data_IF_182274121055
#
_entry.id   IF_182274121055
#
_cell.length_a   1.000
_cell.length_b   1.000
_cell.length_c   1.000
_cell.angle_alpha   90.00
_cell.angle_beta   90.00
_cell.angle_gamma   90.00
#
_symmetry.space_group_name_H-M   'P 1'
#
loop_
_entity.id
_entity.type
_entity.pdbx_description
1 polymer ?
#
# COMPACT_ATOMS: atom_id res chain seq x y z
N UNK A 1 -12.21 -25.36 -39.50
CA UNK A 1 -12.33 -23.43 -40.19
C UNK A 1 -11.38 -22.96 -40.61
N UNK A 2 -9.76 -23.84 -40.87
CA UNK A 2 -8.92 -23.90 -41.71
C UNK A 2 -8.84 -24.19 -43.12
N UNK A 3 -9.95 -25.01 -43.26
CA UNK A 3 -10.09 -25.92 -44.67
C UNK A 3 -11.19 -24.84 -44.92
N UNK A 4 -11.87 -23.56 -44.10
CA UNK A 4 -12.88 -22.94 -45.10
C UNK A 4 -12.35 -21.58 -45.57
N UNK A 5 -11.47 -20.97 -44.96
CA UNK A 5 -10.05 -20.11 -45.49
C UNK A 5 -9.51 -20.84 -46.87
N UNK A 6 -8.97 -21.73 -46.39
CA UNK A 6 -8.13 -22.26 -47.45
C UNK A 6 -9.07 -22.46 -48.41
N UNK A 7 -10.27 -22.96 -48.63
CA UNK A 7 -10.94 -22.90 -50.04
C UNK A 7 -10.83 -21.78 -50.18
N UNK A 8 -11.47 -20.67 -49.90
CA UNK A 8 -11.34 -19.06 -49.70
C UNK A 8 -10.44 -18.43 -50.46
N UNK A 9 -8.96 -18.87 -50.07
CA UNK A 9 -7.54 -18.45 -50.57
C UNK A 9 -7.73 -19.22 -51.92
N UNK A 10 -8.11 -20.51 -52.26
CA UNK A 10 -7.81 -21.04 -53.84
C UNK A 10 -8.81 -20.96 -54.52
N UNK A 11 -10.02 -20.09 -54.50
CA UNK A 11 -11.44 -19.49 -54.82
C UNK A 11 -10.29 -17.85 -55.49
N UNK A 12 -9.82 -17.46 -54.89
CA UNK A 12 -9.04 -15.73 -54.79
C UNK A 12 -7.99 -16.02 -56.19
N UNK A 13 -7.25 -17.47 -55.81
CA UNK A 13 -6.36 -17.48 -56.34
C UNK A 13 -6.67 -18.01 -57.85
N UNK A 14 -7.66 -18.82 -57.99
CA UNK A 14 -8.58 -19.78 -59.32
C UNK A 14 -8.92 -18.22 -59.60
N UNK A 15 -9.68 -17.32 -59.06
CA UNK A 15 -10.46 -16.26 -60.07
C UNK A 15 -9.52 -15.23 -60.89
N UNK A 16 -7.74 -14.99 -59.50
CA UNK A 16 -6.88 -14.17 -60.28
C UNK A 16 -6.02 -14.51 -61.30
N UNK A 17 -6.07 -16.17 -61.20
CA UNK A 17 -5.19 -16.67 -62.47
C UNK A 17 -6.49 -16.64 -63.77
N UNK A 18 -7.25 -16.60 -63.41
CA UNK A 18 -8.48 -16.74 -64.63
C UNK A 18 -8.56 -15.22 -65.00
N UNK A 19 -8.60 -14.17 -64.67
CA UNK A 19 -8.30 -12.92 -65.07
C UNK A 19 -6.88 -12.75 -65.72
N UNK A 20 -5.96 -12.97 -64.87
CA UNK A 20 -4.72 -12.94 -65.82
C UNK A 20 -4.57 -13.22 -67.46
N UNK A 21 -5.16 -14.81 -67.31
CA UNK A 21 -5.68 -15.51 -68.30
C UNK A 21 -5.85 -14.93 -69.43
N UNK A 22 -7.49 -14.06 -68.54
CA UNK A 22 -8.07 -13.13 -69.91
C UNK A 22 -7.29 -11.84 -70.11
N UNK A 23 -6.71 -11.14 -69.04
CA UNK A 23 -5.70 -10.55 -69.81
C UNK A 23 -4.76 -10.84 -71.35
N UNK A 24 -4.08 -11.56 -70.66
CA UNK A 24 -3.16 -12.36 -71.08
C UNK A 24 -3.23 -12.65 -72.94
N UNK A 25 -4.66 -13.28 -72.91
CA UNK A 25 -5.36 -13.76 -73.98
C UNK A 25 -6.00 -12.46 -75.03
N UNK A 26 -5.64 -10.99 -74.34
CA UNK A 26 -6.10 -10.08 -75.03
C UNK A 26 -7.91 -9.85 -74.79
N UNK A 27 -8.51 -10.36 -74.06
CA UNK A 27 -10.25 -10.49 -73.90
C UNK A 27 -10.12 -10.05 -72.53
N UNK A 28 -9.98 -8.84 -72.50
CA UNK A 28 -10.46 -8.37 -70.92
C UNK A 28 -12.24 -8.56 -70.42
N UNK A 29 -12.57 -9.24 -69.19
CA UNK A 29 -13.73 -9.09 -68.75
C UNK A 29 -14.18 -8.43 -67.51
N UNK A 30 -14.92 -8.00 -67.55
CA UNK A 30 -15.35 -6.82 -66.01
C UNK A 30 -15.89 -8.32 -65.28
N UNK A 31 -16.61 -9.44 -65.91
CA UNK A 31 -17.06 -10.48 -65.08
C UNK A 31 -16.03 -10.90 -64.62
N UNK A 32 -15.34 -11.14 -64.73
CA UNK A 32 -13.47 -11.88 -64.19
C UNK A 32 -13.26 -10.85 -62.78
N UNK A 33 -12.87 -9.56 -63.41
CA UNK A 33 -12.78 -8.84 -62.23
C UNK A 33 -13.77 -8.83 -60.99
N UNK A 34 -14.85 -8.52 -61.12
CA UNK A 34 -16.35 -8.98 -60.05
C UNK A 34 -16.23 -9.87 -59.41
N UNK A 35 -15.76 -11.67 -60.18
CA UNK A 35 -15.87 -12.58 -59.92
C UNK A 35 -14.14 -12.59 -58.17
N UNK A 36 -13.34 -11.91 -58.64
CA UNK A 36 -11.64 -11.55 -58.12
C UNK A 36 -12.15 -10.58 -56.71
N UNK A 37 -13.17 -9.59 -56.89
CA UNK A 37 -13.79 -8.59 -55.91
C UNK A 37 -15.01 -9.43 -55.23
N UNK A 38 -15.46 -10.98 -55.12
CA UNK A 38 -16.76 -11.23 -54.63
C UNK A 38 -15.78 -11.97 -53.87
N UNK A 39 -14.69 -13.37 -54.05
CA UNK A 39 -13.72 -14.10 -53.64
C UNK A 39 -13.28 -13.54 -52.68
N UNK A 40 -12.34 -11.69 -52.87
CA UNK A 40 -12.24 -11.31 -52.06
C UNK A 40 -12.84 -10.99 -50.66
N UNK A 41 -14.28 -10.50 -50.62
CA UNK A 41 -14.75 -10.33 -49.95
C UNK A 41 -15.43 -11.52 -49.10
N UNK A 42 -15.57 -12.56 -49.66
CA UNK A 42 -15.40 -13.98 -48.83
C UNK A 42 -14.59 -14.44 -47.98
N UNK A 43 -13.49 -14.40 -48.97
CA UNK A 43 -12.21 -14.16 -47.72
C UNK A 43 -12.52 -13.47 -46.96
N UNK A 44 -12.59 -12.83 -46.94
CA UNK A 44 -12.35 -11.30 -45.65
C UNK A 44 -13.05 -11.39 -44.76
N UNK A 45 -14.32 -12.14 -44.93
CA UNK A 45 -15.51 -12.61 -43.90
C UNK A 45 -14.46 -13.58 -43.21
N UNK A 46 -14.20 -14.64 -44.02
CA UNK A 46 -13.63 -15.43 -43.46
C UNK A 46 -12.33 -15.39 -42.61
N UNK A 47 -11.67 -14.50 -42.75
CA UNK A 47 -10.69 -13.80 -41.65
C UNK A 47 -11.01 -13.22 -40.26
N UNK A 48 -12.10 -12.85 -40.41
CA UNK A 48 -12.91 -12.09 -39.21
C UNK A 48 -14.06 -13.00 -38.51
N UNK A 49 -14.47 -13.97 -39.43
CA UNK A 49 -15.02 -14.96 -38.61
C UNK A 49 -13.76 -16.05 -37.59
N UNK A 50 -12.53 -16.00 -38.35
CA UNK A 50 -11.65 -17.05 -37.81
C UNK A 50 -11.02 -15.75 -36.29
N UNK A 51 -11.02 -14.41 -36.50
CA UNK A 51 -9.99 -13.89 -35.67
C UNK A 51 -11.55 -13.72 -34.24
N UNK A 52 -12.50 -13.93 -35.01
CA UNK A 52 -13.83 -13.95 -33.59
C UNK A 52 -14.04 -15.15 -32.80
N UNK A 53 -13.35 -16.38 -33.28
CA UNK A 53 -13.16 -17.27 -32.60
C UNK A 53 -12.09 -17.75 -32.05
N UNK A 54 -11.23 -17.27 -32.52
CA UNK A 54 -9.50 -16.88 -31.60
C UNK A 54 -9.95 -16.04 -30.50
N UNK A 55 -10.72 -14.90 -30.34
CA UNK A 55 -11.28 -14.13 -29.36
C UNK A 55 -12.08 -14.88 -28.31
N UNK A 56 -13.56 -15.69 -29.14
CA UNK A 56 -14.35 -16.30 -28.09
C UNK A 56 -12.81 -17.68 -27.41
N UNK A 57 -12.54 -18.50 -28.17
CA UNK A 57 -11.48 -19.20 -27.26
C UNK A 57 -10.73 -18.79 -26.61
N UNK A 58 -10.01 -17.69 -26.56
CA UNK A 58 -9.15 -17.22 -25.55
C UNK A 58 -10.26 -16.83 -24.25
N UNK A 59 -11.37 -16.38 -24.29
CA UNK A 59 -12.25 -15.90 -23.71
C UNK A 59 -12.93 -17.42 -22.83
N UNK A 60 -12.96 -18.28 -23.74
CA UNK A 60 -13.38 -19.23 -22.72
C UNK A 60 -12.36 -20.44 -22.37
N UNK A 61 -10.77 -19.91 -22.16
CA UNK A 61 -9.81 -20.35 -21.50
C UNK A 61 -9.42 -19.76 -20.69
N UNK A 62 -9.81 -18.62 -19.97
CA UNK A 62 -9.80 -17.41 -19.52
C UNK A 62 -10.91 -17.97 -18.38
N UNK A 63 -12.41 -18.15 -18.75
CA UNK A 63 -13.49 -18.75 -18.26
C UNK A 63 -13.31 -19.97 -17.69
N UNK A 64 -11.88 -21.09 -18.24
CA UNK A 64 -11.68 -22.29 -17.40
C UNK A 64 -11.28 -22.05 -16.47
N UNK A 65 -9.91 -21.28 -16.69
CA UNK A 65 -9.09 -20.92 -15.63
C UNK A 65 -9.60 -19.91 -14.24
N UNK A 66 -10.68 -19.11 -14.32
CA UNK A 66 -11.49 -18.69 -13.09
C UNK A 66 -12.01 -19.86 -12.65
N UNK A 67 -12.90 -20.61 -13.04
CA UNK A 67 -13.88 -22.01 -13.16
C UNK A 67 -12.89 -22.36 -12.23
N UNK A 68 -11.51 -23.22 -12.33
CA UNK A 68 -10.94 -24.17 -11.82
C UNK A 68 -10.56 -23.32 -10.63
N UNK A 69 -9.31 -22.23 -10.26
CA UNK A 69 -9.10 -21.25 -9.63
C UNK A 69 -10.64 -21.32 -8.13
N UNK A 70 -11.81 -21.00 -9.27
CA UNK A 70 -13.01 -20.86 -7.69
C UNK A 70 -12.97 -22.30 -7.16
N UNK A 71 -12.86 -23.41 -8.34
CA UNK A 71 -12.74 -24.96 -7.08
C UNK A 71 -11.54 -25.30 -6.31
N UNK A 72 -10.80 -24.64 -6.44
CA UNK A 72 -9.71 -24.59 -5.79
C UNK A 72 -9.58 -24.44 -4.47
N UNK A 73 -10.63 -23.00 -4.43
CA UNK A 73 -11.04 -21.90 -3.36
C UNK A 73 -11.77 -22.68 -2.32
N UNK A 74 -12.92 -23.63 -3.14
CA UNK A 74 -13.84 -24.38 -2.58
C UNK A 74 -12.82 -25.29 -1.70
N UNK A 75 -12.73 -26.11 -2.20
CA UNK A 75 -11.68 -27.39 -2.29
C UNK A 75 -10.73 -27.04 -0.81
N UNK A 76 -10.11 -25.22 -0.94
CA UNK A 76 -9.06 -25.35 0.17
C UNK A 76 -10.06 -24.56 1.47
N UNK A 77 -11.14 -24.34 1.36
CA UNK A 77 -11.99 -24.14 2.47
C UNK A 77 -13.00 -25.16 3.15
N UNK A 78 -12.98 -25.56 2.16
CA UNK A 78 -13.98 -27.22 2.69
C UNK A 78 -12.32 -27.79 3.71
N UNK A 79 -11.10 -27.86 3.60
CA UNK A 79 -10.24 -28.38 3.78
C UNK A 79 -9.96 -27.54 5.34
N UNK A 80 -10.19 -26.46 5.00
CA UNK A 80 -9.90 -25.81 6.37
C UNK A 80 -10.76 -25.70 7.05
N UNK A 81 -12.38 -25.53 6.85
CA UNK A 81 -13.18 -25.97 7.44
C UNK A 81 -13.37 -27.50 8.07
N UNK A 82 -13.24 -28.21 7.24
CA UNK A 82 -12.88 -29.83 8.15
C UNK A 82 -11.72 -30.04 9.15
N UNK A 83 -10.51 -29.15 9.14
CA UNK A 83 -9.26 -29.54 10.17
C UNK A 83 -9.60 -28.59 11.04
N UNK A 84 -10.34 -27.38 10.90
CA UNK A 84 -11.19 -26.56 12.12
C UNK A 84 -11.59 -27.17 12.71
N UNK A 85 -12.98 -27.84 12.56
CA UNK A 85 -13.47 -28.75 12.68
C UNK A 85 -12.81 -30.18 13.87
N UNK A 86 -11.81 -30.80 12.87
CA UNK A 86 -10.71 -31.66 13.98
C UNK A 86 -10.41 -30.88 15.18
N UNK A 87 -10.00 -29.67 14.85
CA UNK A 87 -8.77 -29.25 15.84
C UNK A 87 -9.87 -28.85 16.82
N UNK A 88 -10.94 -28.16 16.82
CA UNK A 88 -12.10 -28.18 17.70
C UNK A 88 -12.61 -29.38 18.26
N UNK A 89 -12.70 -30.44 18.11
CA UNK A 89 -13.23 -32.19 18.64
C UNK A 89 -11.93 -32.55 19.19
N UNK A 90 -10.23 -31.90 18.85
CA UNK A 90 -9.23 -32.88 19.50
C UNK A 90 -8.86 -32.04 20.80
N UNK A 91 -9.45 -30.31 20.57
CA UNK A 91 -9.56 -29.51 21.85
C UNK A 91 -9.91 -30.59 22.98
N UNK A 92 -9.56 -31.12 24.11
CA UNK A 92 -10.29 -31.34 25.05
C UNK A 92 -10.78 -30.43 25.99
N UNK A 93 -12.20 -29.99 26.17
CA UNK A 93 -13.41 -29.62 27.21
C UNK A 93 -12.47 -29.48 28.53
N UNK A 94 -11.96 -28.31 28.71
CA UNK A 94 -11.53 -27.90 29.90
C UNK A 94 -12.57 -28.28 31.46
N UNK A 95 -12.19 -30.26 31.57
CA UNK A 95 -12.66 -30.66 32.83
C UNK A 95 -11.65 -30.21 34.11
N UNK A 96 -11.94 -29.47 34.63
CA UNK A 96 -11.44 -29.18 36.25
C UNK A 96 -11.74 -30.72 37.08
N UNK A 97 -10.49 -30.74 37.10
CA UNK A 97 -10.55 -32.30 38.04
C UNK A 97 -11.54 -31.61 39.44
N UNK A 98 -12.15 -32.34 40.30
CA UNK A 98 -12.56 -32.12 41.03
C UNK A 98 -11.96 -32.17 42.32
N UNK A 99 -10.24 -32.39 42.29
CA UNK A 99 -9.01 -32.15 43.42
C UNK A 99 -8.17 -31.21 43.14
N UNK A 100 -9.16 -29.96 41.67
CA UNK A 100 -8.50 -28.71 41.87
C UNK A 100 -8.43 -28.00 43.68
N UNK A 101 -7.34 -27.81 43.84
CA UNK A 101 -7.08 -26.83 44.96
C UNK A 101 -7.95 -25.30 44.94
N UNK A 102 -9.19 -25.62 45.77
CA UNK A 102 -10.10 -24.63 46.32
C UNK A 102 -9.34 -23.48 47.36
N UNK A 103 -8.70 -22.54 45.95
CA UNK A 103 -8.17 -21.22 46.60
C UNK A 103 -9.61 -20.90 47.99
N UNK A 104 -9.44 -20.69 49.16
CA UNK A 104 -10.21 -19.75 50.02
C UNK A 104 -10.63 -17.92 49.42
N UNK A 105 -11.57 -17.60 49.28
CA UNK A 105 -11.84 -16.21 48.53
C UNK A 105 -10.90 -15.42 49.39
N UNK A 106 -10.62 -15.31 50.63
CA UNK A 106 -10.04 -14.85 51.44
C UNK A 106 -8.43 -14.50 51.38
N UNK A 107 -8.23 -15.59 50.99
CA UNK A 107 -6.41 -15.70 50.62
C UNK A 107 -7.02 -14.92 49.56
N UNK A 108 -7.16 -15.36 48.43
CA UNK A 108 -7.10 -14.47 47.22
C UNK A 108 -7.02 -13.18 47.54
N UNK A 109 -8.15 -12.86 48.20
CA UNK A 109 -8.84 -11.08 48.24
C UNK A 109 -7.00 -10.39 49.12
N UNK A 110 -6.29 -11.05 49.75
CA UNK A 110 -5.03 -10.94 50.49
C UNK A 110 -4.21 -10.77 49.82
N UNK A 111 -3.83 -11.65 49.02
CA UNK A 111 -2.76 -12.18 48.20
C UNK A 111 -3.12 -10.84 46.77
N UNK A 112 -4.28 -10.63 46.27
CA UNK A 112 -4.58 -9.40 45.23
C UNK A 112 -3.94 -7.97 45.96
N UNK A 113 -4.19 -8.85 47.08
CA UNK A 113 -3.50 -6.63 47.81
C UNK A 113 -2.75 -6.82 47.90
N UNK A 114 -1.67 -7.24 48.33
CA UNK A 114 -0.35 -7.58 48.53
C UNK A 114 0.17 -7.54 46.86
N UNK A 115 -0.18 -7.89 46.18
CA UNK A 115 0.00 -7.67 44.71
C UNK A 115 -0.23 -6.38 43.54
N UNK A 116 -1.05 -6.05 44.42
CA UNK A 116 -2.06 -4.76 43.83
C UNK A 116 -0.86 -3.61 43.53
N UNK A 117 -0.14 -3.15 44.52
CA UNK A 117 1.47 -2.19 44.68
C UNK A 117 2.50 -2.53 43.66
N UNK A 118 2.68 -3.40 43.05
CA UNK A 118 3.46 -4.17 42.35
C UNK A 118 3.09 -4.43 40.63
N UNK A 119 1.37 -4.76 40.62
CA UNK A 119 1.02 -5.22 39.15
C UNK A 119 0.13 -3.40 38.67
N UNK A 120 0.84 -2.36 39.33
CA UNK A 120 0.26 -1.31 38.55
C UNK A 120 1.47 -0.95 37.59
N UNK A 121 1.14 -0.35 36.71
CA UNK A 121 1.93 0.41 36.02
C UNK A 121 2.83 1.46 36.36
N UNK A 122 3.89 1.76 36.44
CA UNK A 122 4.61 2.83 36.92
C UNK A 122 4.57 4.40 37.08
N UNK A 123 3.19 4.51 36.00
CA UNK A 123 2.30 5.71 35.56
C UNK A 123 1.28 5.96 36.90
N UNK A 124 1.23 5.10 37.77
CA UNK A 124 -0.02 5.07 38.85
C UNK A 124 0.34 4.63 40.06
N UNK A 125 1.87 4.44 40.45
CA UNK A 125 3.04 4.36 41.62
C UNK A 125 2.70 6.12 42.24
N UNK A 126 2.07 6.04 43.22
CA UNK A 126 2.38 6.93 43.89
C UNK A 126 3.56 7.41 44.48
N UNK A 127 3.89 8.58 43.68
CA UNK A 127 5.50 9.12 44.31
C UNK A 127 5.05 9.29 45.96
N UNK A 128 6.36 8.78 46.28
CA UNK A 128 6.71 9.54 47.75
C UNK A 128 6.62 10.91 48.30
N UNK A 129 5.79 11.83 48.34
CA UNK A 129 5.74 13.10 48.28
C UNK A 129 5.99 12.93 49.86
N UNK A 130 7.40 13.17 50.29
CA UNK A 130 7.49 13.38 52.02
C UNK A 130 6.78 14.95 52.48
N UNK A 131 5.99 14.45 52.93
CA UNK A 131 5.17 15.74 53.74
C UNK A 131 5.89 15.68 54.95
N UNK A 132 6.61 16.90 55.42
CA UNK A 132 7.28 17.28 56.61
C UNK A 132 5.94 17.98 56.55
N UNK A 133 5.57 17.64 57.94
CA UNK A 133 4.71 18.45 58.89
C UNK A 133 5.68 18.25 60.35
N UNK A 134 6.35 19.43 60.67
CA UNK A 134 6.59 20.67 61.70
C UNK A 134 6.46 19.72 62.96
N UNK A 135 7.73 19.58 63.71
CA UNK A 135 8.12 20.55 65.13
C UNK A 135 9.34 19.91 65.62
N UNK A 136 10.03 20.63 65.93
CA UNK A 136 11.75 20.63 65.85
C UNK A 136 11.53 20.08 67.70
N UNK A 137 12.57 19.18 68.35
CA UNK A 137 13.12 19.30 69.17
C UNK A 137 14.66 18.14 68.97
N UNK A 138 15.60 18.70 69.16
CA UNK A 138 16.71 18.20 69.03
C UNK A 138 17.25 16.82 69.32
N UNK A 139 18.13 16.34 68.50
CA UNK A 139 18.74 14.65 69.10
C UNK A 139 19.75 13.99 68.34
N UNK A 140 20.52 14.62 67.35
CA UNK A 140 21.69 14.16 66.67
C UNK A 140 22.05 12.65 65.95
N UNK A 141 22.95 12.58 65.17
CA UNK A 141 23.65 11.39 64.30
C UNK A 141 23.30 10.86 63.30
N UNK A 142 23.06 11.46 61.94
CA UNK A 142 24.59 10.99 61.22
C UNK A 142 24.20 10.07 59.63
N UNK A 143 24.64 10.21 58.85
CA UNK A 143 24.21 11.35 57.89
C UNK A 143 24.44 10.80 56.18
N UNK A 144 24.09 11.85 55.27
CA UNK A 144 23.54 12.17 53.97
C UNK A 144 24.38 11.46 52.86
N UNK A 145 24.11 10.71 52.35
CA UNK A 145 24.20 10.14 50.75
C UNK A 145 25.58 10.52 49.77
N UNK A 146 25.75 9.63 49.03
CA UNK A 146 25.17 9.92 47.55
C UNK A 146 25.01 8.63 46.72
N UNK A 147 24.15 8.54 45.55
CA UNK A 147 24.35 7.93 44.25
C UNK A 147 23.27 6.69 44.09
N UNK A 148 22.43 7.35 43.23
CA UNK A 148 21.84 6.84 42.80
C UNK A 148 22.35 6.16 41.42
N UNK A 149 22.44 4.54 41.52
CA UNK A 149 22.59 4.10 40.21
C UNK A 149 21.26 3.28 39.99
N UNK A 150 20.82 3.58 38.15
CA UNK A 150 20.06 2.94 37.62
C UNK A 150 20.67 1.23 37.63
N UNK A 151 20.02 0.46 38.23
CA UNK A 151 20.07 -1.37 37.69
C UNK A 151 19.38 -1.29 36.55
N UNK A 152 19.87 -1.28 35.68
CA UNK A 152 19.59 -1.82 33.80
C UNK A 152 19.64 -3.73 34.51
N UNK A 153 18.66 -4.43 34.50
CA UNK A 153 18.84 -5.90 34.22
C UNK A 153 18.31 -6.34 32.85
N UNK A 154 18.01 -6.29 31.72
CA UNK A 154 17.29 -6.73 30.54
C UNK A 154 17.91 -7.77 30.73
N UNK A 155 17.65 -9.23 30.16
CA UNK A 155 17.70 -10.05 29.41
C UNK A 155 16.57 -11.36 29.82
N UNK A 156 16.43 -11.56 28.47
CA UNK A 156 16.05 -13.10 28.28
C UNK A 156 14.11 -13.56 28.45
N UNK A 157 13.36 -13.35 27.70
CA UNK A 157 12.13 -14.23 27.46
C UNK A 157 12.47 -14.59 25.92
N UNK A 158 12.26 -15.65 25.35
CA UNK A 158 12.46 -15.57 23.97
C UNK A 158 11.22 -15.82 23.45
N UNK A 159 11.60 -15.34 21.63
CA UNK A 159 11.03 -15.48 20.95
C UNK A 159 10.14 -16.69 20.54
N UNK A 160 9.11 -17.18 20.45
CA UNK A 160 8.87 -18.28 19.37
C UNK A 160 6.91 -17.86 18.93
N UNK A 161 6.64 -18.51 17.42
CA UNK A 161 5.59 -17.25 17.33
C UNK A 161 4.29 -18.18 16.87
N UNK A 162 3.37 -16.43 16.71
CA UNK A 162 2.18 -17.01 16.58
C UNK A 162 1.60 -15.87 15.07
N UNK A 163 1.46 -16.96 13.99
CA UNK A 163 0.78 -16.70 12.93
C UNK A 163 -0.31 -15.37 12.75
N UNK A 164 -0.58 -14.56 12.04
CA UNK A 164 -2.38 -14.15 12.39
C UNK A 164 -3.25 -14.48 11.63
N UNK A 165 -4.25 -13.81 11.82
CA UNK A 165 -5.43 -14.01 11.06
C UNK A 165 -6.26 -12.92 11.19
N UNK A 166 -6.03 -11.74 10.15
CA UNK A 166 -6.85 -10.70 9.83
C UNK A 166 -8.48 -11.11 10.40
N UNK A 167 -9.63 -10.22 10.72
CA UNK A 167 -10.42 -10.27 10.47
C UNK A 167 -11.18 -9.01 10.22
N UNK A 168 -10.74 -8.04 9.30
CA UNK A 168 -11.40 -6.94 9.28
C UNK A 168 -13.31 -7.48 9.18
N UNK A 169 -14.28 -6.27 10.26
CA UNK A 169 -15.92 -6.09 10.15
C UNK A 169 -15.86 -4.65 9.84
N UNK A 170 -15.92 -4.54 8.72
CA UNK A 170 -16.51 -3.35 8.08
C UNK A 170 -17.99 -3.59 8.28
N UNK A 171 -18.56 -2.22 8.91
CA UNK A 171 -20.16 -2.86 9.59
C UNK A 171 -20.36 -1.08 9.66
N UNK A 172 -20.90 -0.01 9.20
CA UNK A 172 -21.61 0.74 9.19
C UNK A 172 -23.28 0.53 8.88
N UNK A 173 -24.33 0.94 9.54
CA UNK A 173 -24.88 1.54 9.14
C UNK A 173 -24.85 3.53 9.72
N UNK A 174 -25.16 3.90 8.84
CA UNK A 174 -26.22 4.96 9.10
C UNK A 174 -27.35 5.10 9.44
N UNK A 175 -27.94 5.90 10.56
CA UNK A 175 -28.96 6.62 10.57
C UNK A 175 -28.97 7.61 11.71
N UNK A 176 -28.86 9.07 11.65
CA UNK A 176 -29.80 10.32 11.11
C UNK A 176 -30.69 10.39 12.37
N UNK A 177 -30.09 11.62 12.21
CA UNK A 177 -30.44 12.78 13.29
C UNK A 177 -31.87 13.29 14.04
N UNK A 178 -32.26 13.77 15.11
CA UNK A 178 -32.71 14.47 15.15
C UNK A 178 -33.88 13.18 16.11
N UNK A 179 -34.20 13.51 17.15
CA UNK A 179 -35.95 14.21 18.24
C UNK A 179 -35.45 14.74 19.52
N UNK A 180 -35.49 15.79 19.69
CA UNK A 180 -35.50 16.16 20.93
C UNK A 180 -37.20 15.91 21.36
N UNK A 181 -36.89 15.72 23.07
CA UNK A 181 -38.15 15.63 23.73
C UNK A 181 -37.46 15.35 25.20
N UNK A 182 -38.12 16.14 26.28
CA UNK A 182 -38.29 16.05 27.65
C UNK A 182 -37.58 15.95 28.40
N UNK A 183 -37.13 17.54 29.08
CA UNK A 183 -36.52 17.78 30.62
C UNK A 183 -37.78 16.99 31.71
N UNK A 184 -37.09 15.78 32.25
CA UNK A 184 -37.95 15.13 33.11
C UNK A 184 -36.69 15.47 34.73
N UNK A 185 -36.80 16.51 35.68
CA UNK A 185 -36.29 16.80 36.88
C UNK A 185 -36.50 15.79 38.11
N UNK A 186 -35.41 15.13 38.20
CA UNK A 186 -34.92 14.14 39.60
C UNK A 186 -34.07 14.45 40.33
N UNK A 187 -34.25 14.81 41.30
CA UNK A 187 -32.59 15.59 42.70
C UNK A 187 -31.66 14.86 42.60
N UNK A 188 -30.44 15.18 43.73
CA UNK A 188 -29.45 14.98 43.37
C UNK A 188 -29.27 13.64 43.67
N UNK A 189 -28.15 12.74 42.88
CA UNK A 189 -27.45 11.89 43.95
C UNK A 189 -26.27 12.43 44.91
N UNK A 190 -26.97 11.96 46.27
CA UNK A 190 -26.09 12.31 47.45
C UNK A 190 -25.10 11.21 47.57
N UNK A 191 -23.51 12.17 47.21
CA UNK A 191 -22.62 11.72 47.82
C UNK A 191 -21.55 10.62 47.53
N UNK A 192 -21.05 10.61 46.74
CA UNK A 192 -19.85 9.91 46.64
C UNK A 192 -18.85 10.66 45.48
N UNK A 193 -19.08 11.91 45.85
CA UNK A 193 -17.89 13.18 45.32
C UNK A 193 -16.50 12.74 45.90
N UNK A 194 -15.26 12.53 45.67
CA UNK A 194 -14.37 12.38 45.69
C UNK A 194 -13.47 13.59 46.33
N UNK A 195 -13.28 13.41 47.61
CA UNK A 195 -12.35 15.01 47.85
C UNK A 195 -11.58 15.41 46.97
N UNK A 196 -11.89 17.08 46.88
CA UNK A 196 -10.88 18.23 45.65
C UNK A 196 -9.55 17.52 45.02
N UNK A 197 -8.72 17.28 46.35
CA UNK A 197 -7.63 16.65 46.45
C UNK A 197 -7.20 15.43 45.49
N UNK A 198 -8.42 14.65 45.44
CA UNK A 198 -8.27 13.16 45.44
C UNK A 198 -8.87 12.93 43.30
N UNK A 199 -9.75 14.27 42.94
CA UNK A 199 -10.09 14.40 41.73
C UNK A 199 -8.47 14.72 41.25
N UNK A 200 -7.68 15.65 41.07
CA UNK A 200 -6.42 16.20 40.37
C UNK A 200 -5.65 14.99 39.84
N UNK A 201 -5.56 14.07 41.25
CA UNK A 201 -4.59 12.36 40.73
C UNK A 201 -4.87 11.28 40.18
N UNK A 202 -6.65 11.45 40.22
CA UNK A 202 -7.47 10.62 39.49
C UNK A 202 -7.45 11.04 37.87
N UNK A 203 -7.75 12.29 37.76
CA UNK A 203 -8.01 13.09 36.64
C UNK A 203 -6.79 13.97 36.26
N UNK A 204 -5.44 13.57 36.51
CA UNK A 204 -4.31 14.09 35.99
C UNK A 204 -4.26 14.07 34.06
N UNK A 205 -4.65 13.02 33.95
CA UNK A 205 -4.60 12.80 32.19
C UNK A 205 -6.18 13.21 31.78
N UNK A 206 -7.27 13.48 32.72
CA UNK A 206 -8.77 13.36 32.11
C UNK A 206 -8.76 14.41 31.05
N UNK A 207 -7.92 15.21 30.25
CA UNK A 207 -8.17 15.91 29.50
C UNK A 207 -7.41 15.18 28.06
N UNK A 208 -6.74 14.12 28.48
CA UNK A 208 -5.96 13.11 27.21
C UNK A 208 -7.21 11.97 26.69
N UNK A 209 -8.11 11.81 25.78
CA UNK A 209 -8.75 10.75 25.43
C UNK A 209 -8.01 9.70 25.70
N UNK A 210 -8.32 8.64 26.81
CA UNK A 210 -7.48 7.23 27.15
C UNK A 210 -8.24 6.79 25.45
N UNK A 211 -7.37 6.50 24.59
CA UNK A 211 -6.73 5.81 23.94
C UNK A 211 -6.09 4.38 24.08
N UNK A 212 -7.27 3.21 23.63
CA UNK A 212 -5.92 2.23 23.99
C UNK A 212 -5.23 1.34 23.60
N UNK A 213 -4.52 1.87 22.23
CA UNK A 213 -3.82 1.93 21.53
C UNK A 213 -3.20 3.30 21.08
N UNK A 214 -1.83 3.48 20.59
CA UNK A 214 -1.33 4.69 19.62
C UNK A 214 -2.03 4.95 18.92
N UNK A 215 -2.52 6.38 18.22
CA UNK A 215 -3.06 6.76 17.28
C UNK A 215 -2.15 6.07 15.76
N UNK A 216 -2.73 6.01 14.46
CA UNK A 216 -2.03 6.19 13.46
C UNK A 216 -0.72 6.59 13.79
N UNK A 217 -1.28 8.43 13.54
CA UNK A 217 0.30 8.98 13.72
C UNK A 217 0.96 9.47 14.46
N UNK A 218 0.88 8.59 15.69
CA UNK A 218 2.04 8.10 16.51
C UNK A 218 2.69 6.99 15.70
N UNK A 219 2.46 5.83 15.29
CA UNK A 219 2.59 4.80 14.69
C UNK A 219 3.32 5.29 13.49
N UNK A 220 2.79 6.35 12.73
CA UNK A 220 3.51 6.57 11.22
C UNK A 220 4.72 7.80 11.54
N UNK A 221 4.56 8.66 12.75
CA UNK A 221 6.02 9.03 13.19
C UNK A 221 7.13 8.18 13.67
N UNK A 222 6.84 6.94 13.96
CA UNK A 222 7.06 5.92 15.28
C UNK A 222 8.45 4.97 14.04
N UNK A 223 9.13 3.92 15.18
CA UNK A 223 10.17 3.63 14.20
C UNK A 223 8.97 2.39 13.68
N UNK A 224 7.97 1.88 13.49
CA UNK A 224 7.66 1.12 12.86
C UNK A 224 7.13 1.67 11.26
N UNK A 225 6.92 3.10 11.08
CA UNK A 225 6.76 3.41 10.38
C UNK A 225 8.05 3.62 9.00
N UNK A 226 9.35 3.81 9.60
CA UNK A 226 10.45 3.58 9.35
C UNK A 226 10.79 2.23 9.13
N UNK A 227 10.59 1.06 9.36
CA UNK A 227 10.32 -0.31 9.34
C UNK A 227 9.69 -0.98 8.13
N UNK A 228 8.53 -0.30 8.34
CA UNK A 228 7.83 -0.71 6.80
C UNK A 228 8.21 0.32 5.64
N UNK A 229 9.12 1.40 5.66
CA UNK A 229 9.63 1.75 5.07
C UNK A 229 10.86 1.07 4.18
N UNK A 230 11.39 0.78 5.21
CA UNK A 230 12.57 -0.35 4.91
C UNK A 230 11.79 -1.77 4.40
N UNK A 231 10.94 -2.67 4.73
CA UNK A 231 10.45 -3.53 3.87
C UNK A 231 10.00 -3.48 2.68
N UNK A 232 9.35 -1.87 2.52
CA UNK A 232 8.65 -1.73 1.24
C UNK A 232 9.84 -1.32 -0.12
N UNK A 233 11.24 -1.10 0.76
CA UNK A 233 12.06 -1.07 -0.25
C UNK A 233 12.94 -1.79 -0.45
N UNK A 234 12.53 -3.62 0.23
CA UNK A 234 12.97 -4.92 0.32
C UNK A 234 14.37 -4.71 1.18
N UNK A 235 14.42 -3.97 2.10
CA UNK A 235 15.98 -3.79 2.72
C UNK A 235 15.39 -4.35 3.93
N UNK A 236 16.17 -5.56 4.42
CA UNK A 236 15.97 -6.04 5.47
C UNK A 236 16.05 -5.19 6.97
N UNK A 237 14.69 -4.96 7.65
CA UNK A 237 15.68 -3.83 9.20
C UNK A 237 16.46 -4.65 9.97
N UNK A 238 16.69 -5.82 10.39
CA UNK A 238 17.66 -6.10 11.18
C UNK A 238 19.21 -6.30 10.40
N UNK A 239 19.58 -5.81 9.67
CA UNK A 239 20.75 -5.46 9.11
C UNK A 239 21.13 -3.98 8.36
N UNK A 240 19.85 -3.25 8.77
CA UNK A 240 19.94 -1.99 8.36
C UNK A 240 20.78 -1.40 8.93
N UNK A 241 21.76 -0.59 8.68
CA UNK A 241 23.19 0.51 9.19
C UNK A 241 22.77 1.76 8.59
N UNK A 242 22.21 2.95 9.09
CA UNK A 242 21.31 3.99 8.80
C UNK A 242 22.72 4.68 8.90
N UNK A 243 23.72 4.88 9.08
CA UNK A 243 25.16 5.95 8.32
C UNK A 243 25.22 5.12 6.95
N UNK A 244 25.23 3.35 6.78
CA UNK A 244 26.21 3.35 5.73
C UNK A 244 25.32 3.55 4.44
N UNK A 245 23.86 3.52 4.57
CA UNK A 245 23.07 3.76 3.75
C UNK A 245 23.13 5.28 3.39
N UNK A 246 22.76 5.90 4.27
CA UNK A 246 22.67 7.47 4.03
C UNK A 246 24.22 8.19 2.95
N UNK A 247 25.19 7.38 3.23
CA UNK A 247 26.21 7.57 2.42
C UNK A 247 25.94 6.60 0.76
N UNK A 248 25.19 5.79 0.44
CA UNK A 248 25.11 4.97 -0.52
C UNK A 248 23.82 6.18 -1.35
N UNK A 249 23.06 6.84 -0.68
CA UNK A 249 22.64 7.80 -1.19
C UNK A 249 22.73 9.14 -1.38
N UNK A 250 23.64 9.33 -0.75
CA UNK A 250 24.52 10.82 -0.95
C UNK A 250 25.44 10.37 -2.09
N UNK A 251 26.23 9.51 -2.62
CA UNK A 251 27.21 8.95 -3.62
C UNK A 251 26.21 8.65 -5.24
N UNK A 252 25.02 8.42 -4.92
CA UNK A 252 24.40 8.13 -5.61
C UNK A 252 23.16 9.12 -6.12
N UNK A 253 23.60 10.45 -5.24
CA UNK A 253 22.76 11.70 -5.60
C UNK A 253 24.30 12.59 -6.27
N UNK A 254 25.31 12.33 -6.06
CA UNK A 254 26.62 12.75 -6.45
C UNK A 254 26.52 12.26 -8.04
N UNK A 255 26.28 10.49 -8.17
CA UNK A 255 26.75 10.27 -9.54
C UNK A 255 25.91 11.13 -10.61
N UNK A 256 24.14 10.89 -9.92
CA UNK A 256 23.65 11.75 -11.05
C UNK A 256 23.40 13.14 -11.35
N UNK A 257 24.62 13.95 -10.20
CA UNK A 257 24.09 15.57 -10.31
C UNK A 257 25.16 15.35 -11.60
N UNK A 258 26.74 14.98 -11.24
CA UNK A 258 27.85 14.66 -11.90
C UNK A 258 27.26 13.84 -13.53
N UNK A 259 26.82 13.51 -13.91
CA UNK A 259 25.75 13.12 -15.63
C UNK A 259 24.68 14.22 -16.29
N UNK A 260 23.91 14.76 -14.87
CA UNK A 260 23.05 16.02 -15.62
C UNK A 260 23.95 17.22 -15.93
N UNK A 261 25.01 17.39 -15.31
CA UNK A 261 26.34 18.44 -15.40
C UNK A 261 27.08 18.21 -16.82
N UNK A 262 27.41 16.67 -17.04
CA UNK A 262 27.84 15.81 -18.71
C UNK A 262 26.79 16.31 -19.33
N UNK A 263 25.49 15.96 -19.25
CA UNK A 263 24.49 16.66 -20.22
C UNK A 263 24.21 17.81 -20.32
N UNK A 264 24.07 18.68 -19.78
CA UNK A 264 23.85 19.81 -19.60
C UNK A 264 25.24 20.46 -20.69
N UNK A 265 26.33 20.29 -20.58
CA UNK A 265 27.85 20.48 -20.68
C UNK A 265 27.73 20.28 -22.41
N UNK A 266 27.29 18.79 -22.71
CA UNK A 266 26.94 18.72 -24.02
C UNK A 266 26.38 19.26 -25.23
N UNK A 267 24.95 19.77 -24.72
CA UNK A 267 23.80 20.96 -25.18
C UNK A 267 24.70 22.06 -25.23
N UNK A 268 25.40 22.68 -23.97
CA UNK A 268 25.90 24.22 -24.35
C UNK A 268 26.95 23.51 -25.58
N UNK A 269 27.76 22.58 -25.78
CA UNK A 269 28.41 22.48 -26.86
C UNK A 269 28.03 22.90 -28.53
N UNK A 270 26.66 21.95 -28.08
CA UNK A 270 26.07 21.66 -29.36
C UNK A 270 25.32 23.36 -30.28
N UNK A 271 24.84 24.05 -28.95
CA UNK A 271 24.50 24.85 -29.03
C UNK A 271 25.52 26.24 -29.24
N UNK A 272 26.49 25.85 -28.86
CA UNK A 272 28.06 27.07 -29.26
C UNK A 272 28.00 26.67 -30.85
N UNK A 273 28.44 25.32 -31.10
CA UNK A 273 28.92 24.53 -32.61
C UNK A 273 27.76 25.18 -33.53
N UNK A 274 25.95 25.43 -33.44
CA UNK A 274 25.08 25.94 -34.25
C UNK A 274 25.30 27.53 -33.97
N UNK A 275 25.45 27.75 -33.21
CA UNK A 275 25.91 29.59 -32.84
C UNK A 275 26.93 30.16 -33.82
N UNK A 276 27.81 29.44 -34.18
CA UNK A 276 28.95 29.62 -34.98
C UNK A 276 28.87 29.11 -36.31
N UNK A 277 27.91 27.96 -36.68
CA UNK A 277 27.58 27.43 -38.00
C UNK A 277 26.77 28.86 -38.43
N UNK A 278 25.87 28.98 -37.52
CA UNK A 278 25.01 30.42 -37.88
C UNK A 278 25.87 31.68 -38.24
N UNK A 279 26.62 32.02 -37.72
CA UNK A 279 27.49 33.58 -37.64
C UNK A 279 28.45 32.77 -39.07
N UNK A 280 28.91 31.59 -39.13
CA UNK A 280 29.44 31.69 -40.46
C UNK A 280 28.56 31.94 -41.84
N UNK A 281 27.24 31.18 -41.71
CA UNK A 281 26.76 31.73 -42.97
C UNK A 281 25.80 33.18 -42.65
N UNK A 282 25.89 34.07 -41.91
CA UNK A 282 25.85 35.24 -41.91
C UNK A 282 26.83 35.94 -42.28
N UNK A 283 27.90 35.61 -41.90
CA UNK A 283 29.46 36.37 -42.69
C UNK A 283 29.46 35.93 -44.35
N UNK A 284 29.16 34.48 -44.45
CA UNK A 284 29.20 34.22 -46.08
C UNK A 284 28.33 35.16 -46.63
N UNK A 285 27.16 35.77 -46.14
CA UNK A 285 25.36 36.58 -46.20
C UNK A 285 25.94 37.82 -46.75
N UNK A 286 26.53 38.53 -46.38
CA UNK A 286 27.32 39.68 -46.56
C UNK A 286 27.50 40.28 -47.99
N UNK A 287 26.89 39.77 -49.14
CA UNK A 287 27.10 40.18 -50.41
C UNK A 287 25.87 39.60 -51.53
N UNK A 288 24.72 40.55 -51.97
CA UNK A 288 23.91 40.47 -52.64
C UNK A 288 22.59 40.47 -52.23
N UNK A 289 21.92 41.73 -52.09
CA UNK A 289 20.86 42.33 -51.93
C UNK A 289 19.48 41.44 -53.18
N UNK A 290 18.49 41.32 -52.75
CA UNK A 290 17.06 42.14 -53.37
C UNK A 290 15.85 40.69 -53.09
N UNK A 291 14.97 40.86 -53.05
CA UNK A 291 13.64 40.53 -52.23
C UNK A 291 12.56 39.91 -52.13
N UNK A 292 12.10 39.36 -51.35
CA UNK A 292 10.48 39.09 -50.76
C UNK A 292 10.26 37.63 -52.50
N UNK A 293 9.75 37.02 -51.45
CA UNK A 293 7.97 36.35 -51.41
C UNK A 293 7.52 35.06 -50.47
N UNK A 294 7.08 35.49 -49.62
CA UNK A 294 6.13 35.00 -49.29
C UNK A 294 5.54 33.08 -49.04
N UNK A 295 5.52 32.70 -48.03
CA UNK A 295 4.60 31.19 -47.08
C UNK A 295 4.54 31.52 -45.82
N UNK A 296 3.12 31.62 -45.49
CA UNK A 296 2.32 30.81 -45.42
C UNK A 296 2.65 29.62 -44.35
N UNK A 297 1.84 29.33 -43.25
CA UNK A 297 2.42 28.13 -42.11
C UNK A 297 3.16 28.57 -40.74
N UNK A 298 2.63 29.30 -40.10
CA UNK A 298 2.61 29.42 -38.45
C UNK A 298 1.89 28.35 -38.35
N UNK A 299 3.10 26.96 -37.74
CA UNK A 299 2.07 25.91 -37.47
C UNK A 299 2.82 26.77 -35.59
N UNK A 300 1.76 27.27 -34.98
CA UNK A 300 1.79 26.84 -33.27
C UNK A 300 2.14 25.76 -33.07
N UNK A 301 3.14 25.94 -31.88
CA UNK A 301 3.30 24.99 -30.45
C UNK A 301 2.66 25.49 -29.19
N UNK A 302 1.68 24.79 -29.17
CA UNK A 302 0.42 25.12 -27.78
C UNK A 302 1.20 24.10 -27.28
N UNK A 303 1.38 23.99 -25.99
CA UNK A 303 1.55 23.37 -25.18
C UNK A 303 -0.09 23.02 -24.94
N UNK A 304 -0.35 21.64 -24.02
CA UNK A 304 -1.53 20.88 -23.97
C UNK A 304 -0.78 20.28 -22.77
N UNK A 305 -0.03 21.03 -21.51
CA UNK A 305 -0.32 20.96 -20.29
C UNK A 305 -1.41 20.83 -19.28
N UNK A 306 -2.04 20.92 -17.98
CA UNK A 306 -2.86 20.52 -17.24
C UNK A 306 -4.12 20.06 -17.22
N UNK A 307 -4.44 18.81 -16.36
CA UNK A 307 -5.14 18.50 -15.31
C UNK A 307 -6.72 18.70 -15.28
N UNK A 308 -6.67 17.49 -14.63
CA UNK A 308 -7.71 16.98 -13.98
C UNK A 308 -8.37 15.50 -13.74
#
# INVERSE_FOLDING_TARGET
MNEIVDKRFARVEKALATLVQSLSTYNPSTAHANDLVAADKELSQGLEQVSKHQANYAKIQELRATSDQLDAQIRDTLILLTTTRQELLATSSTSFPASANTVSYSELLSYARRISKFTLPSTYREGEVKSNSDTGEAGTNTPREPGSQSHTNGNSTPVAPLNGVDSQMTGTPSFGENSAVAAQSTEPPSQTALPTEWTQYLNAPGEAPFVPWPSEDIIRRGALASIEILINKGVDPATFDPEKSAELEAERKRIQEEEDLKRAEELARMEEERRKAMERRMSSSAGVQRPQEKSAFQLETFDDDDED
#
